data_IF_737111980885
#
_entry.id   IF_737111980885
#
_cell.length_a   1.000
_cell.length_b   1.000
_cell.length_c   1.000
_cell.angle_alpha   90.00
_cell.angle_beta   90.00
_cell.angle_gamma   90.00
#
_symmetry.space_group_name_H-M   'P 1'
#
loop_
_entity.id
_entity.type
_entity.pdbx_description
1 polymer ?
#
# COMPACT_ATOMS: atom_id res chain seq x y z
N UNK A 1 22.78 -26.36 -15.50
CA UNK A 1 23.36 -25.05 -16.33
C UNK A 1 22.32 -23.88 -15.06
N UNK A 2 22.65 -23.55 -14.33
CA UNK A 2 21.94 -22.38 -13.30
C UNK A 2 22.96 -21.29 -13.42
N UNK A 3 22.15 -20.06 -13.95
CA UNK A 3 22.81 -18.87 -14.22
C UNK A 3 22.65 -17.87 -12.38
N UNK A 4 23.74 -17.83 -12.66
CA UNK A 4 24.42 -16.90 -11.02
C UNK A 4 23.99 -15.43 -11.15
N UNK A 5 22.59 -15.15 -10.64
CA UNK A 5 22.74 -14.05 -11.38
C UNK A 5 23.64 -12.80 -9.76
N UNK A 6 24.32 -12.02 -10.67
CA UNK A 6 25.02 -11.01 -9.40
C UNK A 6 24.76 -9.54 -10.09
N UNK A 7 23.84 -9.77 -9.01
CA UNK A 7 23.11 -7.93 -9.04
C UNK A 7 24.03 -7.07 -8.62
N UNK A 8 24.22 -6.20 -9.83
CA UNK A 8 25.36 -5.21 -9.26
C UNK A 8 24.61 -3.83 -9.26
N UNK A 9 24.19 -3.42 -7.50
CA UNK A 9 23.58 -2.47 -7.65
C UNK A 9 24.22 -1.27 -7.98
N UNK A 10 23.84 -0.63 -8.69
CA UNK A 10 24.53 1.15 -9.42
C UNK A 10 24.52 1.60 -7.66
N UNK A 11 25.57 2.45 -7.56
CA UNK A 11 26.03 3.23 -6.40
C UNK A 11 25.42 4.95 -7.33
N UNK A 12 24.52 4.96 -7.09
CA UNK A 12 24.52 6.14 -7.46
C UNK A 12 23.78 7.42 -6.12
N UNK A 13 24.43 7.07 -5.21
CA UNK A 13 24.53 8.21 -4.13
C UNK A 13 25.97 9.05 -4.22
N UNK A 14 25.97 10.39 -4.13
CA UNK A 14 27.20 11.03 -4.66
C UNK A 14 27.10 11.67 -6.22
N UNK A 15 26.05 13.00 -6.37
CA UNK A 15 26.04 14.03 -7.17
C UNK A 15 24.99 14.97 -7.07
N UNK A 16 24.18 14.87 -5.79
CA UNK A 16 23.38 15.60 -5.57
C UNK A 16 23.54 16.83 -5.18
N UNK A 17 24.07 17.56 -5.90
CA UNK A 17 24.64 18.99 -5.48
C UNK A 17 24.85 20.20 -6.65
N UNK A 18 23.91 19.79 -7.52
CA UNK A 18 23.62 20.95 -8.75
C UNK A 18 22.37 20.90 -9.60
N UNK A 19 21.22 21.81 -9.98
CA UNK A 19 20.48 22.04 -10.69
C UNK A 19 19.15 21.32 -10.28
N UNK A 20 19.05 21.95 -9.34
CA UNK A 20 17.11 21.75 -8.55
C UNK A 20 16.16 22.17 -9.65
N UNK A 21 15.96 22.98 -10.77
CA UNK A 21 15.13 23.20 -12.27
C UNK A 21 14.67 22.77 -13.34
N UNK A 22 16.21 21.49 -13.54
CA UNK A 22 15.64 20.71 -14.38
C UNK A 22 15.50 19.43 -13.96
N UNK A 23 15.70 18.76 -12.91
CA UNK A 23 14.78 17.45 -12.73
C UNK A 23 13.45 17.52 -12.52
N UNK A 24 12.84 18.51 -12.05
CA UNK A 24 11.10 18.52 -11.78
C UNK A 24 10.00 18.38 -12.82
N UNK A 25 11.18 19.57 -14.06
CA UNK A 25 10.35 19.19 -16.05
C UNK A 25 10.43 17.86 -16.08
N UNK A 26 11.51 17.03 -15.87
CA UNK A 26 11.80 15.60 -16.21
C UNK A 26 11.29 14.69 -15.82
N UNK A 27 10.62 14.88 -14.64
CA UNK A 27 10.18 14.28 -13.45
C UNK A 27 8.66 14.08 -14.22
N UNK A 28 8.28 15.11 -14.30
CA UNK A 28 6.80 15.64 -14.57
C UNK A 28 6.85 15.11 -16.17
N UNK A 29 7.44 14.87 -16.88
CA UNK A 29 7.69 14.15 -18.49
C UNK A 29 7.27 12.93 -18.21
N UNK A 30 8.31 12.15 -17.32
CA UNK A 30 8.10 10.42 -17.17
C UNK A 30 6.81 10.54 -16.68
N UNK A 31 6.23 10.97 -15.68
CA UNK A 31 5.05 10.77 -15.39
C UNK A 31 3.98 10.98 -16.41
N UNK A 32 3.87 11.72 -17.24
CA UNK A 32 2.81 12.15 -18.02
C UNK A 32 3.16 10.98 -19.68
N UNK A 33 4.63 10.35 -19.59
CA UNK A 33 4.39 9.42 -20.65
C UNK A 33 4.45 7.56 -19.86
N UNK A 34 4.89 7.35 -18.63
CA UNK A 34 4.09 6.28 -18.18
C UNK A 34 2.32 6.46 -18.18
N UNK A 35 1.75 7.57 -17.92
CA UNK A 35 0.21 8.03 -18.10
C UNK A 35 -0.55 7.53 -19.22
N UNK A 36 0.15 8.10 -20.29
CA UNK A 36 -0.05 7.69 -21.77
C UNK A 36 0.23 6.22 -22.33
N UNK A 37 1.18 5.61 -21.22
CA UNK A 37 1.49 4.45 -21.93
C UNK A 37 0.59 3.00 -21.09
N UNK A 38 -0.43 3.56 -19.94
CA UNK A 38 -1.28 3.19 -19.62
C UNK A 38 -2.22 3.44 -19.84
N UNK A 39 -3.05 4.32 -20.56
CA UNK A 39 -3.96 4.99 -21.61
C UNK A 39 -4.19 3.50 -23.09
N UNK A 40 -3.00 3.67 -23.27
CA UNK A 40 -2.72 2.88 -24.30
C UNK A 40 -3.24 1.61 -24.10
N UNK A 41 -2.97 0.91 -23.07
CA UNK A 41 -2.60 -0.55 -22.36
C UNK A 41 -4.41 -0.76 -22.15
N UNK A 42 -4.93 0.38 -21.23
CA UNK A 42 -6.21 -0.14 -20.40
C UNK A 42 -7.20 0.47 -22.09
N UNK A 43 -6.80 1.06 -22.75
CA UNK A 43 -7.83 1.00 -23.56
C UNK A 43 -8.24 -0.29 -24.75
N UNK A 44 -7.33 -1.62 -24.52
CA UNK A 44 -7.57 -3.00 -24.72
C UNK A 44 -8.75 -3.00 -23.54
N UNK A 45 -9.48 -2.98 -23.49
CA UNK A 45 -10.33 -3.26 -22.43
C UNK A 45 -10.23 -4.70 -22.75
N UNK A 46 -9.56 -5.66 -21.69
CA UNK A 46 -9.70 -7.22 -21.27
C UNK A 46 -10.85 -7.42 -20.85
N UNK A 47 -11.59 -8.01 -22.19
CA UNK A 47 -13.26 -8.49 -21.59
C UNK A 47 -12.79 -9.87 -21.49
N UNK A 48 -12.56 -10.47 -20.61
CA UNK A 48 -12.47 -11.86 -19.99
C UNK A 48 -13.78 -12.56 -20.82
N UNK A 49 -13.66 -13.49 -21.37
CA UNK A 49 -15.01 -14.25 -21.51
C UNK A 49 -15.24 -14.80 -20.89
N UNK A 50 -16.77 -14.36 -20.07
CA UNK A 50 -17.77 -14.62 -19.35
C UNK A 50 -17.24 -15.82 -19.09
N UNK A 51 -16.53 -16.47 -17.70
CA UNK A 51 -16.28 -17.74 -16.98
C UNK A 51 -17.76 -18.21 -17.21
N UNK A 52 -17.83 -19.56 -17.67
CA UNK A 52 -18.75 -20.21 -17.60
C UNK A 52 -18.92 -20.52 -16.49
N UNK A 53 -20.45 -20.47 -16.18
CA UNK A 53 -21.11 -20.53 -14.92
C UNK A 53 -20.90 -21.60 -14.04
N UNK A 54 -19.60 -22.45 -13.79
CA UNK A 54 -19.32 -23.43 -13.02
C UNK A 54 -19.52 -23.23 -11.98
N UNK A 55 -20.25 -23.55 -11.13
CA UNK A 55 -20.48 -23.49 -9.44
C UNK A 55 -19.46 -23.55 -8.49
N UNK A 56 -18.19 -22.56 -8.92
CA UNK A 56 -17.06 -22.54 -8.07
C UNK A 56 -17.48 -22.95 -6.68
N UNK A 57 -17.05 -23.97 -5.74
CA UNK A 57 -17.12 -23.33 -4.61
C UNK A 57 -17.74 -24.17 -4.21
N UNK A 58 -18.68 -23.86 -2.51
CA UNK A 58 -19.58 -24.39 -1.50
C UNK A 58 -21.02 -24.66 -2.49
N UNK A 59 -21.73 -26.07 -2.65
CA UNK A 59 -22.74 -26.48 -3.27
C UNK A 59 -23.77 -25.54 -2.19
N UNK A 60 -24.66 -24.60 -2.79
CA UNK A 60 -25.37 -23.75 -1.80
C UNK A 60 -27.02 -24.48 -1.59
N UNK A 61 -27.46 -25.00 -2.45
CA UNK A 61 -28.65 -25.85 -2.65
C UNK A 61 -28.34 -26.89 -3.75
N UNK A 62 -29.63 -28.06 -3.23
CA UNK A 62 -29.48 -29.16 -4.50
C UNK A 62 -30.74 -28.90 -5.46
N UNK A 63 -30.45 -29.54 -6.49
CA UNK A 63 -31.42 -29.16 -7.30
C UNK A 63 -33.16 -29.07 -6.99
N UNK A 64 -33.28 -29.54 -5.99
CA UNK A 64 -35.08 -30.01 -5.25
C UNK A 64 -35.00 -28.11 -4.24
N UNK A 65 -33.86 -27.64 -4.18
CA UNK A 65 -34.21 -26.19 -3.46
C UNK A 65 -33.23 -27.02 -2.34
N UNK A 66 -32.99 -28.00 -1.86
CA UNK A 66 -32.61 -28.66 -0.32
C UNK A 66 -31.30 -28.28 0.44
N UNK A 67 -30.95 -27.97 1.25
CA UNK A 67 -29.65 -27.61 1.93
C UNK A 67 -28.64 -28.67 1.18
N UNK A 68 -27.30 -28.76 0.64
CA UNK A 68 -27.02 -30.08 1.11
C UNK A 68 -26.44 -30.70 2.29
N UNK A 69 -26.06 -31.75 2.23
CA UNK A 69 -25.47 -32.55 3.37
C UNK A 69 -24.26 -32.97 3.26
N UNK A 70 -23.31 -32.98 4.63
CA UNK A 70 -21.95 -33.31 4.28
C UNK A 70 -21.86 -34.65 4.80
N UNK A 71 -21.90 -35.55 4.08
CA UNK A 71 -21.22 -36.74 4.22
C UNK A 71 -20.08 -37.56 4.24
N UNK A 72 -19.85 -38.61 4.73
CA UNK A 72 -18.42 -39.32 5.24
C UNK A 72 -18.21 -40.47 4.02
N UNK A 73 -17.27 -40.49 3.65
CA UNK A 73 -17.30 -42.10 2.70
C UNK A 73 -16.57 -42.74 3.19
N UNK A 74 -17.49 -43.88 3.19
CA UNK A 74 -16.89 -45.20 3.98
C UNK A 74 -16.57 -46.23 2.91
N UNK A 75 -16.08 -45.60 1.84
CA UNK A 75 -15.04 -46.91 0.49
C UNK A 75 -14.13 -46.96 1.01
N UNK A 76 -13.32 -47.74 0.50
CA UNK A 76 -12.33 -48.36 0.57
C UNK A 76 -11.01 -47.81 0.31
N UNK A 77 -10.98 -46.85 -1.16
CA UNK A 77 -10.62 -45.99 -2.04
C UNK A 77 -10.20 -44.56 -1.24
N UNK A 78 -11.17 -43.86 -0.66
CA UNK A 78 -11.24 -42.72 0.31
C UNK A 78 -11.98 -42.91 1.82
N UNK A 79 -11.27 -43.51 2.60
CA UNK A 79 -12.09 -44.04 3.64
C UNK A 79 -12.16 -42.70 4.58
N UNK A 80 -13.27 -41.88 5.08
CA UNK A 80 -13.11 -40.82 5.95
C UNK A 80 -13.26 -39.22 5.19
N UNK A 81 -12.94 -39.86 3.69
CA UNK A 81 -13.30 -38.52 3.21
C UNK A 81 -14.80 -38.07 3.17
N UNK A 82 -14.69 -36.51 3.19
CA UNK A 82 -16.50 -36.04 3.36
C UNK A 82 -16.32 -35.36 1.73
N UNK A 83 -17.39 -35.90 1.78
CA UNK A 83 -18.56 -35.04 0.42
C UNK A 83 -19.88 -34.54 0.55
N UNK A 84 -20.20 -33.47 -0.21
CA UNK A 84 -21.39 -32.95 -0.19
C UNK A 84 -22.90 -33.96 -0.59
N UNK A 85 -23.89 -34.31 0.26
CA UNK A 85 -24.88 -34.99 -0.68
C UNK A 85 -26.15 -34.56 -0.64
N UNK A 86 -27.10 -35.21 -1.52
CA UNK A 86 -28.62 -34.66 -0.79
C UNK A 86 -29.39 -35.55 0.33
N UNK A 87 -30.39 -34.84 1.23
CA UNK A 87 -30.79 -35.98 1.92
C UNK A 87 -31.73 -36.61 1.49
N UNK A 88 -32.76 -36.65 0.20
CA UNK A 88 -33.26 -37.38 -0.30
C UNK A 88 -32.58 -38.48 -1.81
N UNK A 89 -31.86 -39.54 -1.30
CA UNK A 89 -31.25 -40.61 -1.40
C UNK A 89 -32.57 -41.92 -2.28
N UNK A 90 -33.73 -41.67 -2.13
CA UNK A 90 -34.71 -41.89 -2.29
C UNK A 90 -35.10 -42.62 -4.07
N UNK A 91 -34.65 -41.65 -4.53
CA UNK A 91 -34.63 -41.23 -5.70
C UNK A 91 -33.98 -42.18 -7.07
N UNK A 92 -32.97 -42.76 -6.46
CA UNK A 92 -31.90 -43.68 -6.95
C UNK A 92 -30.71 -42.95 -7.83
N UNK A 93 -30.86 -41.27 -7.65
CA UNK A 93 -29.90 -40.77 -8.50
C UNK A 93 -29.45 -39.46 -7.33
N UNK A 94 -28.09 -39.33 -6.89
CA UNK A 94 -27.42 -38.52 -6.46
C UNK A 94 -27.01 -37.05 -7.17
N UNK A 95 -28.38 -35.97 -6.52
CA UNK A 95 -28.86 -34.70 -7.38
C UNK A 95 -27.60 -33.74 -7.09
N UNK A 96 -26.71 -33.66 -5.80
CA UNK A 96 -25.53 -32.83 -5.56
C UNK A 96 -24.71 -33.83 -4.75
N UNK A 97 -23.58 -33.90 -5.95
CA UNK A 97 -22.60 -34.43 -5.42
C UNK A 97 -21.00 -33.51 -5.41
N UNK A 98 -20.14 -33.79 -4.51
CA UNK A 98 -19.05 -32.51 -4.61
C UNK A 98 -17.94 -33.14 -3.57
N UNK A 99 -16.95 -33.80 -3.71
CA UNK A 99 -15.55 -33.86 -2.80
C UNK A 99 -15.58 -32.21 -1.65
N UNK A 100 -15.17 -32.25 -0.17
CA UNK A 100 -15.68 -31.08 0.79
C UNK A 100 -14.41 -30.23 0.29
N UNK A 101 -13.30 -31.08 0.23
CA UNK A 101 -11.69 -30.39 0.09
C UNK A 101 -11.27 -30.00 -1.37
N UNK A 102 -12.46 -30.36 -2.46
CA UNK A 102 -12.54 -29.84 -3.57
C UNK A 102 -13.13 -28.51 -3.75
N UNK A 103 -14.27 -28.52 -3.22
CA UNK A 103 -15.30 -27.61 -2.68
C UNK A 103 -13.93 -25.99 -1.90
N UNK A 104 -13.80 -26.16 -0.90
CA UNK A 104 -12.53 -25.92 0.15
C UNK A 104 -11.17 -24.89 -1.00
N UNK A 105 -11.13 -25.85 -1.73
CA UNK A 105 -9.89 -25.46 -2.56
C UNK A 105 -10.34 -24.12 -3.25
N UNK A 106 -11.33 -24.63 -4.61
CA UNK A 106 -11.87 -23.80 -5.20
C UNK A 106 -12.16 -22.84 -4.56
N UNK A 107 -13.03 -22.34 -3.49
CA UNK A 107 -13.31 -21.06 -2.38
C UNK A 107 -11.69 -20.23 -1.78
N UNK A 108 -10.65 -21.45 -1.68
CA UNK A 108 -9.30 -20.88 -1.21
C UNK A 108 -8.79 -20.23 -2.34
N UNK A 109 -9.28 -20.42 -3.87
CA UNK A 109 -8.43 -20.39 -4.66
C UNK A 109 -9.34 -19.29 -5.49
N UNK A 110 -10.43 -18.92 -4.84
CA UNK A 110 -11.30 -17.56 -5.64
C UNK A 110 -10.88 -16.47 -4.69
N UNK A 111 -10.38 -17.09 -3.11
CA UNK A 111 -10.15 -15.97 -2.36
C UNK A 111 -8.93 -15.15 -2.16
N UNK A 112 -8.10 -16.38 -2.64
CA UNK A 112 -6.61 -15.80 -2.90
C UNK A 112 -5.98 -14.73 -3.64
N UNK A 113 -7.06 -14.29 -4.81
CA UNK A 113 -6.59 -13.46 -5.68
C UNK A 113 -7.41 -11.86 -4.93
N UNK A 114 -7.85 -11.89 -3.60
CA UNK A 114 -8.25 -10.75 -3.06
C UNK A 114 -7.15 -10.94 -1.73
N UNK A 115 -6.72 -11.32 -1.32
CA UNK A 115 -5.58 -11.12 -0.39
C UNK A 115 -4.64 -10.83 -0.97
N UNK A 116 -3.89 -11.23 -2.15
CA UNK A 116 -3.10 -10.41 -2.27
C UNK A 116 -3.16 -9.28 -3.06
N UNK A 117 -4.28 -8.49 -4.05
CA UNK A 117 -4.54 -7.02 -4.21
C UNK A 117 -5.16 -6.52 -2.66
N UNK A 118 -5.18 -6.84 -1.92
CA UNK A 118 -5.03 -6.12 -0.49
C UNK A 118 -3.98 -6.11 0.34
N UNK A 119 -3.35 -7.04 0.06
CA UNK A 119 -1.88 -6.73 0.46
C UNK A 119 -1.10 -5.69 0.07
N UNK A 120 -0.92 -5.66 -1.82
CA UNK A 120 -0.42 -4.82 -2.40
C UNK A 120 -0.71 -3.29 -1.92
N UNK A 121 -2.25 -3.11 -1.92
CA UNK A 121 -2.98 -1.81 -2.00
C UNK A 121 -2.75 -1.37 -0.36
N UNK A 122 -2.26 -2.42 0.79
CA UNK A 122 -1.45 -1.67 2.34
C UNK A 122 -0.48 -1.53 2.02
N UNK A 123 0.49 -1.88 1.21
CA UNK A 123 1.81 -1.75 1.44
C UNK A 123 2.20 -0.54 0.31
N UNK A 124 1.44 -0.05 -0.61
CA UNK A 124 1.57 1.23 -1.40
C UNK A 124 1.06 2.38 -0.69
N UNK A 125 -0.07 2.33 0.25
CA UNK A 125 -0.91 3.28 1.19
C UNK A 125 0.00 3.94 2.44
N UNK A 126 1.46 2.40 2.98
CA UNK A 126 1.68 2.69 3.49
C UNK A 126 3.09 3.39 3.50
N UNK A 127 3.74 3.10 2.02
CA UNK A 127 4.30 3.90 1.22
C UNK A 127 4.65 5.61 1.32
N UNK A 128 2.88 5.53 0.82
CA UNK A 128 2.79 7.17 0.53
C UNK A 128 2.28 7.55 1.81
N UNK A 129 2.04 6.80 3.19
CA UNK A 129 1.93 7.62 4.17
C UNK A 129 3.35 8.05 4.87
N UNK A 130 4.26 6.84 4.69
CA UNK A 130 5.83 7.19 5.23
C UNK A 130 5.98 8.59 4.45
N UNK A 131 6.08 8.34 3.17
CA UNK A 131 6.36 9.85 2.46
C UNK A 131 6.19 11.32 3.02
N UNK A 132 4.82 11.13 3.20
CA UNK A 132 4.18 12.23 3.30
C UNK A 132 4.52 12.71 5.01
N UNK A 133 4.14 11.74 6.09
CA UNK A 133 4.56 12.25 7.33
C UNK A 133 6.16 12.70 7.27
N UNK A 134 7.23 12.02 6.42
CA UNK A 134 8.78 12.19 6.62
C UNK A 134 8.56 13.59 5.87
N UNK A 135 8.08 14.08 4.87
CA UNK A 135 8.17 15.98 4.31
C UNK A 135 7.23 16.72 5.41
N UNK A 136 6.07 16.08 6.24
CA UNK A 136 5.79 17.15 7.18
C UNK A 136 6.74 17.14 8.29
N UNK A 137 7.51 16.41 8.45
CA UNK A 137 8.74 16.01 9.44
C UNK A 137 9.88 17.26 9.33
N UNK A 138 10.18 17.31 8.20
CA UNK A 138 11.20 18.23 7.61
C UNK A 138 10.61 19.66 7.80
N UNK A 139 9.43 20.29 7.01
CA UNK A 139 8.51 21.36 7.02
C UNK A 139 8.67 21.79 8.38
N UNK A 140 8.19 20.49 9.71
CA UNK A 140 8.34 21.74 11.22
C UNK A 140 9.61 21.84 11.19
N UNK A 141 10.59 20.61 11.40
CA UNK A 141 11.87 20.77 11.20
C UNK A 141 12.57 22.17 11.25
N UNK A 142 12.28 22.83 9.67
CA UNK A 142 12.91 24.20 9.51
C UNK A 142 11.97 25.51 9.90
N UNK A 143 10.53 25.23 10.42
CA UNK A 143 9.98 26.30 10.85
C UNK A 143 10.64 26.57 12.62
N UNK A 144 10.62 25.16 13.03
CA UNK A 144 11.53 24.77 14.40
C UNK A 144 12.99 25.76 14.47
N UNK A 145 13.61 25.58 13.16
CA UNK A 145 14.61 26.43 13.06
C UNK A 145 14.87 27.62 13.27
N UNK A 146 13.79 28.14 12.08
CA UNK A 146 13.96 29.32 11.78
C UNK A 146 13.46 30.19 13.29
N UNK A 147 12.46 29.65 13.81
CA UNK A 147 11.56 30.14 14.78
C UNK A 147 13.33 30.51 15.91
N UNK A 148 13.78 29.16 16.14
CA UNK A 148 15.01 29.67 16.97
C UNK A 148 15.99 30.43 16.73
N UNK A 149 15.95 30.67 15.84
CA UNK A 149 16.96 31.34 14.45
C UNK A 149 16.63 33.34 15.09
N UNK A 150 15.17 33.27 14.95
CA UNK A 150 14.79 34.62 14.83
C UNK A 150 14.51 34.58 15.91
N UNK A 151 14.53 33.93 17.38
CA UNK A 151 14.02 34.13 18.82
C UNK A 151 15.62 34.79 19.15
N UNK A 152 16.94 33.98 18.82
CA UNK A 152 18.59 34.44 19.27
C UNK A 152 18.38 36.18 18.61
N UNK A 153 18.28 36.10 17.53
CA UNK A 153 18.44 37.60 16.73
C UNK A 153 18.15 38.63 17.04
N UNK A 154 16.51 38.71 17.22
CA UNK A 154 15.51 39.26 18.24
C UNK A 154 15.89 39.77 19.76
N UNK A 155 16.64 38.51 20.37
CA UNK A 155 16.55 38.58 22.05
C UNK A 155 18.05 39.56 21.87
N UNK A 156 19.32 39.44 21.12
CA UNK A 156 20.31 39.44 21.08
C UNK A 156 20.23 41.45 20.31
N UNK A 157 19.45 41.51 19.47
CA UNK A 157 19.22 42.90 19.41
C UNK A 157 18.70 43.81 20.10
N UNK A 158 17.62 43.19 20.80
CA UNK A 158 16.99 44.12 21.88
C UNK A 158 17.80 44.05 23.26
N UNK A 159 18.99 43.15 23.66
CA UNK A 159 20.37 43.23 24.46
C UNK A 159 20.93 44.02 23.87
N UNK A 160 21.36 44.42 23.03
CA UNK A 160 22.36 45.57 22.79
C UNK A 160 21.87 47.08 22.32
N UNK A 161 20.60 46.95 22.21
CA UNK A 161 20.00 48.30 21.81
C UNK A 161 19.49 48.84 23.30
N UNK A 162 19.34 47.99 24.52
CA UNK A 162 18.99 48.36 25.62
C UNK A 162 20.81 48.92 26.31
N UNK A 163 21.62 47.98 26.07
CA UNK A 163 23.36 48.36 26.49
C UNK A 163 23.48 49.55 25.71
N UNK A 164 23.34 49.69 25.16
CA UNK A 164 23.46 51.64 24.38
C UNK A 164 22.85 52.23 24.87
N UNK A 165 21.81 52.43 25.19
CA UNK A 165 20.97 53.54 25.97
C UNK A 165 21.64 53.54 27.11
N UNK A 166 21.72 52.59 28.59
CA UNK A 166 22.08 52.65 29.12
C UNK A 166 23.89 53.56 29.36
N UNK A 167 24.69 53.20 28.79
CA UNK A 167 25.88 53.70 28.31
C UNK A 167 25.38 55.50 28.36
N UNK A 168 24.71 55.73 27.23
CA UNK A 168 23.82 56.60 27.02
C UNK A 168 23.68 57.81 28.70
N UNK A 169 23.18 57.00 29.04
CA UNK A 169 22.79 57.45 29.89
C UNK A 169 23.03 57.83 31.07
N UNK A 170 24.26 56.90 31.27
CA UNK A 170 25.58 56.94 32.26
C UNK A 170 26.75 58.27 31.78
N UNK A 171 26.63 58.39 30.78
CA UNK A 171 27.64 59.51 29.70
C UNK A 171 27.46 60.65 30.19
N UNK A 172 26.08 60.69 29.68
CA UNK A 172 25.28 62.20 30.57
C UNK A 172 25.22 62.41 31.89
N UNK A 173 25.16 61.40 32.73
CA UNK A 173 25.11 61.69 34.12
C UNK A 173 26.55 62.18 34.57
N UNK A 174 27.51 61.78 33.59
CA UNK A 174 28.95 61.82 34.13
C UNK A 174 29.43 63.59 34.21
N UNK A 175 28.87 64.15 32.84
CA UNK A 175 28.64 65.35 32.84
C UNK A 175 27.88 65.81 33.37
N UNK A 176 27.16 66.34 33.97
CA UNK A 176 26.28 67.37 34.77
C UNK A 176 26.94 66.68 36.43
N UNK A 177 27.73 65.97 36.86
CA UNK A 177 28.60 65.87 38.01
C UNK A 177 29.91 66.52 38.09
#
# INVERSE_FOLDING_TARGET
MGLDYSYTQPSQYEEFARDEADSDSKIEALIRQDQAELSYVNGEEILYPPQPEVEFGFPQTCYYGSQPQLATSQSRTDPGRRYYTCSNVDDGECHVWKWWDEAVMEEMRARDRHTLQLAEKVDSLNFLSDYETEQKLVRLENLVFELAKNKSRSSFDYFVAVMAIVIIVIGIFLIFM
#
